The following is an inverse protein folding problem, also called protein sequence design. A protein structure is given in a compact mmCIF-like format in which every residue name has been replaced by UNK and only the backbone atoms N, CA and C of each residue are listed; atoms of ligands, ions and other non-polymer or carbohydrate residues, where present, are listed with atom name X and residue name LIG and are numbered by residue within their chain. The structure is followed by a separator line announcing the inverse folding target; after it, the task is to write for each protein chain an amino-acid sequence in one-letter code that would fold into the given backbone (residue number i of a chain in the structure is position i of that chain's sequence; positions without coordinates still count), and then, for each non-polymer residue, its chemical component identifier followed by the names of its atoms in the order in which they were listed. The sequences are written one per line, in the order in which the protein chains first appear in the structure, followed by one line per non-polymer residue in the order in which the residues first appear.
data_IF_188540409920
#
_entry.id   IF_188540409920
#
_cell.length_a   1.000
_cell.length_b   1.000
_cell.length_c   1.000
_cell.angle_alpha   90.00
_cell.angle_beta   90.00
_cell.angle_gamma   90.00
#
_symmetry.space_group_name_H-M   'P 1'
#
loop_
_entity.id
_entity.type
_entity.pdbx_description
1 polymer ?
#
# COMPACT_ATOMS: atom_id res chain seq x y z
N UNK A 1 80.84 -22.58 7.80
CA UNK A 1 80.88 -21.90 9.04
C UNK A 1 80.35 -20.53 8.72
N UNK A 2 78.75 -19.82 9.02
CA UNK A 2 77.76 -19.81 10.10
C UNK A 2 76.25 -18.89 9.07
N UNK A 3 75.66 -19.99 8.77
CA UNK A 3 74.08 -19.53 9.26
C UNK A 3 73.76 -18.59 8.59
N UNK A 4 72.81 -18.44 7.50
CA UNK A 4 71.59 -18.09 7.32
C UNK A 4 70.47 -18.06 8.05
N UNK A 5 70.13 -16.81 8.08
CA UNK A 5 69.01 -16.48 9.28
C UNK A 5 68.02 -15.53 8.24
N UNK A 6 66.84 -16.03 7.72
CA UNK A 6 65.94 -15.98 6.80
C UNK A 6 64.99 -15.46 8.11
N UNK A 7 64.69 -13.71 8.11
CA UNK A 7 63.34 -14.15 9.18
C UNK A 7 61.97 -13.85 8.07
N UNK A 8 61.07 -14.77 8.00
CA UNK A 8 60.34 -14.94 8.15
C UNK A 8 59.02 -13.97 8.34
N UNK A 9 58.45 -13.14 7.87
CA UNK A 9 57.15 -12.23 7.78
C UNK A 9 56.22 -12.79 7.62
N UNK A 10 55.41 -13.32 8.55
CA UNK A 10 54.04 -13.97 8.02
C UNK A 10 53.36 -12.40 7.76
N UNK A 11 52.83 -12.41 6.54
CA UNK A 11 51.60 -11.24 6.72
C UNK A 11 50.35 -12.02 6.67
N UNK A 12 50.00 -11.64 7.82
CA UNK A 12 48.26 -12.12 8.00
C UNK A 12 47.30 -11.24 7.09
N UNK A 13 46.86 -11.74 6.38
CA UNK A 13 45.92 -11.24 5.33
C UNK A 13 44.82 -11.38 5.95
N UNK A 14 44.03 -10.10 6.30
CA UNK A 14 42.63 -10.32 7.02
C UNK A 14 41.93 -9.75 5.32
N UNK A 15 41.24 -11.06 5.19
CA UNK A 15 40.33 -10.58 4.21
C UNK A 15 38.94 -10.14 4.74
N UNK A 16 39.13 -9.19 4.30
CA UNK A 16 37.69 -8.05 4.86
C UNK A 16 36.84 -8.75 3.82
N UNK A 17 35.75 -9.63 3.88
CA UNK A 17 34.51 -9.84 3.59
C UNK A 17 34.09 -8.93 3.44
N UNK A 18 33.90 -8.10 1.67
CA UNK A 18 32.93 -7.11 1.79
C UNK A 18 31.19 -8.00 2.74
N UNK A 19 31.41 -7.30 3.78
CA UNK A 19 29.53 -7.30 4.02
C UNK A 19 28.97 -6.72 3.10
N UNK A 20 28.03 -7.37 1.78
CA UNK A 20 27.07 -6.94 1.05
C UNK A 20 26.07 -6.25 2.42
N UNK A 21 26.03 -5.07 2.47
CA UNK A 21 24.93 -4.71 2.62
C UNK A 21 23.93 -5.27 1.82
N UNK A 22 22.88 -5.77 1.89
CA UNK A 22 21.81 -6.22 1.47
C UNK A 22 20.96 -4.90 1.52
N UNK A 23 21.11 -3.80 1.05
CA UNK A 23 20.07 -2.75 1.08
C UNK A 23 18.94 -3.63 1.07
N UNK A 24 18.26 -3.02 2.74
CA UNK A 24 16.72 -3.55 2.41
C UNK A 24 16.57 -2.94 0.97
N UNK A 25 15.67 -3.40 0.12
CA UNK A 25 15.63 -3.06 -1.25
C UNK A 25 14.26 -1.81 -1.46
N UNK A 26 15.18 -0.98 -1.72
CA UNK A 26 14.43 0.60 -1.89
C UNK A 26 13.23 0.14 -2.37
N UNK A 27 12.41 0.72 -1.32
CA UNK A 27 11.14 1.00 -1.55
C UNK A 27 10.50 1.33 -2.91
N UNK A 28 9.23 0.73 -3.76
CA UNK A 28 8.88 1.38 -4.59
C UNK A 28 8.29 2.49 -4.43
N UNK A 29 8.80 3.49 -5.61
CA UNK A 29 7.32 4.95 -5.36
C UNK A 29 6.68 4.93 -6.33
N UNK A 30 5.60 4.62 -5.09
CA UNK A 30 4.08 4.97 -5.11
C UNK A 30 3.23 6.40 -5.48
N UNK A 31 3.53 7.33 -5.35
CA UNK A 31 3.41 8.90 -5.43
C UNK A 31 2.39 8.73 -7.08
N UNK A 32 1.72 9.76 -7.15
CA UNK A 32 1.10 9.85 -7.97
C UNK A 32 -0.93 9.67 -7.71
N UNK A 33 -0.85 9.95 -9.17
CA UNK A 33 -2.50 9.64 -9.17
C UNK A 33 -3.44 7.97 -9.52
N UNK A 34 -3.87 7.45 -9.19
CA UNK A 34 -4.51 5.86 -9.28
C UNK A 34 -5.83 6.30 -9.60
N UNK A 35 -6.41 5.55 -10.89
CA UNK A 35 -7.39 4.98 -10.94
C UNK A 35 -8.52 4.30 -10.87
N UNK A 36 -9.67 3.74 -10.96
CA UNK A 36 -10.35 2.51 -10.76
C UNK A 36 -11.72 2.93 -10.45
N UNK A 37 -12.65 1.83 -9.95
CA UNK A 37 -13.58 1.67 -9.61
C UNK A 37 -13.43 1.05 -8.37
N UNK A 38 -14.45 1.39 -7.53
CA UNK A 38 -14.96 0.17 -6.12
C UNK A 38 -15.82 -0.83 -6.59
N UNK A 39 -15.76 -2.09 -6.52
CA UNK A 39 -16.97 -2.84 -6.23
C UNK A 39 -17.41 -3.60 -4.61
N UNK A 40 -18.21 -2.68 -4.72
CA UNK A 40 -18.77 -3.05 -3.46
C UNK A 40 -19.77 -3.67 -2.82
N UNK A 41 -19.87 -4.15 -1.51
CA UNK A 41 -20.40 -4.65 -0.90
C UNK A 41 -20.89 -4.09 0.64
N UNK A 42 -21.84 -3.75 0.70
CA UNK A 42 -22.75 -2.58 2.47
C UNK A 42 -24.04 -3.24 2.36
N UNK A 43 -23.64 -3.01 4.23
CA UNK A 43 -25.05 -3.35 5.00
C UNK A 43 -24.82 -2.15 5.69
N UNK A 44 -26.12 -1.77 5.53
CA UNK A 44 -26.62 -0.37 6.22
C UNK A 44 -26.29 0.66 5.50
N UNK A 45 -26.28 2.06 6.28
CA UNK A 45 -26.34 3.25 5.41
C UNK A 45 -24.78 4.01 5.78
N UNK A 46 -23.43 3.83 4.53
CA UNK A 46 -22.48 4.44 5.32
C UNK A 46 -22.51 5.85 4.70
N UNK A 47 -21.44 7.15 4.91
CA UNK A 47 -20.82 7.83 4.71
C UNK A 47 -20.81 7.83 3.25
N UNK A 48 -19.89 7.34 2.72
CA UNK A 48 -19.86 7.46 0.85
C UNK A 48 -21.01 6.74 0.44
N UNK A 49 -22.00 6.41 0.83
CA UNK A 49 -23.42 5.23 0.12
C UNK A 49 -24.50 5.98 1.29
N UNK A 50 -24.57 7.27 0.70
CA UNK A 50 -25.89 8.24 1.53
C UNK A 50 -27.19 7.29 0.98
N UNK A 51 -27.34 6.81 -0.20
CA UNK A 51 -28.34 5.92 -0.90
C UNK A 51 -28.44 4.36 -0.49
N UNK A 52 -27.08 3.48 -0.01
CA UNK A 52 -26.92 2.27 0.33
C UNK A 52 -28.03 2.48 1.43
N UNK A 53 -28.98 0.75 1.30
CA UNK A 53 -29.13 0.53 2.44
C UNK A 53 -29.72 -0.85 2.05
N UNK A 54 -28.32 -1.48 2.22
CA UNK A 54 -28.41 -2.89 2.36
C UNK A 54 -28.60 -3.03 3.89
N UNK A 55 -28.49 -4.62 3.66
CA UNK A 55 -28.94 -5.63 4.93
C UNK A 55 -28.02 -7.00 4.27
N UNK A 56 -27.98 -7.57 5.81
CA UNK A 56 -27.11 -9.11 6.20
C UNK A 56 -28.04 -10.49 5.27
N UNK A 57 -29.22 -9.89 4.82
CA UNK A 57 -29.62 -11.38 3.86
C UNK A 57 -29.74 -10.31 2.38
N UNK A 58 -29.81 -9.42 1.98
CA UNK A 58 -29.73 -8.85 0.82
C UNK A 58 -28.84 -7.35 1.12
N UNK A 59 -27.64 -7.68 1.13
CA UNK A 59 -26.23 -6.89 0.92
C UNK A 59 -26.61 -5.78 -0.71
N UNK A 60 -26.48 -4.26 -0.18
CA UNK A 60 -26.41 -3.85 -1.64
C UNK A 60 -24.77 -3.35 -2.14
N UNK A 61 -25.12 -3.95 -3.16
CA UNK A 61 -24.31 -4.33 -4.31
C UNK A 61 -24.01 -2.94 -4.67
N UNK A 62 -22.61 -2.30 -4.84
CA UNK A 62 -22.42 -0.23 -5.53
C UNK A 62 -21.03 -0.40 -6.03
N UNK A 63 -21.60 0.44 -7.16
CA UNK A 63 -20.41 0.95 -7.48
C UNK A 63 -19.92 2.40 -7.51
N UNK A 64 -18.88 3.11 -7.34
CA UNK A 64 -18.12 4.33 -7.92
C UNK A 64 -16.68 4.40 -8.45
N UNK A 65 -15.99 5.20 -9.16
CA UNK A 65 -15.21 6.11 -9.64
C UNK A 65 -14.44 6.06 -8.59
N UNK A 66 -13.32 5.26 -7.89
CA UNK A 66 -12.06 5.65 -7.24
C UNK A 66 -10.93 6.21 -7.41
N UNK A 67 -10.35 7.38 -6.65
CA UNK A 67 -9.14 7.91 -7.41
C UNK A 67 -8.32 8.21 -5.96
N UNK A 68 -7.04 7.78 -5.99
CA UNK A 68 -5.89 7.70 -4.79
C UNK A 68 -5.00 8.87 -5.55
N UNK A 69 -4.79 9.79 -4.88
CA UNK A 69 -3.61 10.80 -5.20
C UNK A 69 -2.73 10.51 -4.13
N UNK A 70 -1.81 9.98 -4.43
CA UNK A 70 -0.65 9.44 -3.23
C UNK A 70 0.31 10.96 -3.56
N UNK A 71 0.41 11.84 -2.68
CA UNK A 71 0.61 13.09 -2.50
C UNK A 71 2.44 13.04 -1.59
N UNK A 72 2.53 12.27 -1.04
CA UNK A 72 4.20 12.04 -0.23
C UNK A 72 4.39 10.78 0.31
N UNK A 73 5.42 10.61 0.27
CA UNK A 73 6.23 9.62 0.75
C UNK A 73 7.25 9.73 1.18
N UNK A 74 7.78 8.66 2.10
CA UNK A 74 9.25 8.88 3.10
C UNK A 74 9.14 6.97 3.20
N UNK A 75 10.53 6.56 2.30
CA UNK A 75 10.72 5.34 2.46
C UNK A 75 9.33 4.72 1.96
N UNK A 76 9.06 3.47 2.83
CA UNK A 76 8.21 2.65 2.96
C UNK A 76 6.84 3.42 3.41
N UNK A 77 6.59 5.19 3.94
CA UNK A 77 5.12 5.45 4.60
C UNK A 77 4.81 6.66 3.43
N UNK A 78 3.86 6.36 3.11
CA UNK A 78 3.12 7.42 2.32
C UNK A 78 1.61 8.11 3.17
N UNK A 79 1.25 9.15 2.04
CA UNK A 79 -0.02 9.53 1.97
C UNK A 79 -0.59 9.87 1.43
N UNK A 80 -1.31 10.64 1.78
CA UNK A 80 -2.44 10.95 -0.07
C UNK A 80 -4.00 11.46 0.34
N UNK A 81 -4.99 11.81 -0.78
CA UNK A 81 -6.48 11.40 -0.55
C UNK A 81 -7.02 10.63 -1.51
N UNK A 82 -7.97 9.85 -1.23
CA UNK A 82 -8.81 9.19 -2.12
C UNK A 82 -10.19 9.77 -1.87
N UNK A 83 -10.36 9.65 -3.64
CA UNK A 83 -11.80 10.36 -3.98
C UNK A 83 -13.03 9.23 -4.81
N UNK A 84 -13.89 9.54 -3.87
CA UNK A 84 -15.43 7.99 -4.37
C UNK A 84 -15.88 9.75 -4.96
N UNK A 85 -16.24 9.17 -6.74
CA UNK A 85 -17.42 10.25 -7.16
C UNK A 85 -18.34 9.03 -8.19
N UNK A 86 -19.81 9.68 -8.05
CA UNK A 86 -20.60 8.87 -9.17
C UNK A 86 -21.97 9.17 -8.73
N UNK A 87 -23.21 9.14 -9.08
CA UNK A 87 -24.31 9.00 -8.87
C UNK A 87 -24.76 10.11 -8.46
N UNK A 88 -23.68 11.66 -8.91
CA UNK A 88 -23.87 13.30 -8.45
C UNK A 88 -23.60 13.22 -6.87
N UNK A 89 -22.85 12.19 -6.73
CA UNK A 89 -21.73 12.37 -5.55
C UNK A 89 -20.51 12.45 -5.62
N UNK A 90 -19.47 12.94 -4.59
CA UNK A 90 -18.51 13.18 -4.49
C UNK A 90 -17.81 13.36 -3.26
N UNK A 91 -16.84 12.51 -2.51
CA UNK A 91 -16.43 12.36 -1.19
C UNK A 91 -15.35 12.35 -1.27
N UNK A 92 -14.11 13.22 -0.43
CA UNK A 92 -12.76 13.14 -0.13
C UNK A 92 -12.31 12.88 1.05
N UNK A 93 -11.12 11.51 1.07
CA UNK A 93 -10.94 11.17 2.29
C UNK A 93 -9.28 11.18 2.42
N UNK A 94 -8.54 11.81 3.37
CA UNK A 94 -7.04 11.86 3.67
C UNK A 94 -7.01 10.59 4.21
N UNK A 95 -5.93 9.71 3.70
CA UNK A 95 -5.52 8.48 3.95
C UNK A 95 -3.97 8.82 4.65
N UNK A 96 -3.23 7.98 5.37
CA UNK A 96 -1.88 7.14 5.74
C UNK A 96 -1.75 5.69 5.57
N UNK A 97 -0.56 4.93 4.81
CA UNK A 97 -0.28 4.23 4.53
C UNK A 97 1.28 3.72 4.97
N UNK A 98 1.41 2.58 4.82
CA UNK A 98 2.82 1.72 4.38
C UNK A 98 2.84 0.66 3.82
N UNK A 99 4.19 0.71 3.01
CA UNK A 99 4.36 -0.68 2.51
C UNK A 99 5.00 -1.23 3.48
N UNK A 100 4.86 -2.79 3.23
CA UNK A 100 4.96 -4.18 4.14
C UNK A 100 5.47 -5.29 3.45
N UNK A 101 5.90 -6.30 3.90
CA UNK A 101 6.68 -7.12 3.27
C UNK A 101 8.32 -7.42 3.12
N UNK A 102 8.60 -8.21 2.99
CA UNK A 102 10.42 -8.38 1.97
C UNK A 102 11.02 -7.34 1.01
N UNK A 103 9.60 -7.58 0.28
CA UNK A 103 9.83 -6.53 -0.93
C UNK A 103 9.21 -5.26 -1.30
N UNK A 104 8.31 -5.22 -0.29
CA UNK A 104 7.76 -3.88 -0.16
C UNK A 104 6.60 -3.33 -1.30
N UNK A 105 6.00 -4.62 -1.66
CA UNK A 105 4.91 -4.91 -2.58
C UNK A 105 3.53 -5.22 -1.58
N UNK A 106 3.43 -5.83 -0.76
CA UNK A 106 1.97 -5.66 0.05
C UNK A 106 2.25 -3.72 0.87
N UNK A 107 0.95 -3.98 0.89
CA UNK A 107 0.56 -2.61 2.13
C UNK A 107 -0.39 -2.61 2.73
N UNK A 108 -0.36 -1.54 3.78
CA UNK A 108 -1.74 -1.61 4.47
C UNK A 108 -2.06 0.43 4.56
N UNK A 109 -3.55 0.70 4.50
CA UNK A 109 -3.34 1.75 4.34
C UNK A 109 -4.97 2.14 5.26
N UNK A 110 -4.51 2.97 6.05
CA UNK A 110 -6.01 3.64 7.11
C UNK A 110 -6.43 5.22 6.74
N UNK A 111 -7.71 5.26 6.47
CA UNK A 111 -8.25 6.68 6.40
C UNK A 111 -9.33 6.93 7.64
N UNK A 112 -10.12 7.83 7.68
CA UNK A 112 -11.01 8.50 9.17
C UNK A 112 -12.32 7.80 9.10
N UNK A 113 -12.66 6.40 8.67
CA UNK A 113 -13.43 5.24 8.23
C UNK A 113 -13.33 4.12 8.76
N UNK A 114 -12.14 3.29 8.41
CA UNK A 114 -11.78 2.37 7.57
C UNK A 114 -10.25 1.91 7.08
N UNK A 115 -9.73 0.84 6.77
CA UNK A 115 -8.42 0.59 6.24
C UNK A 115 -8.69 -0.43 5.00
N UNK A 116 -7.74 -0.32 4.10
CA UNK A 116 -7.02 -1.42 3.18
C UNK A 116 -5.83 -2.29 3.46
N UNK A 117 -5.92 -3.40 2.91
CA UNK A 117 -4.81 -4.21 2.80
C UNK A 117 -4.78 -4.78 1.32
N UNK A 118 -3.52 -4.54 0.82
CA UNK A 118 -3.44 -4.72 -0.65
C UNK A 118 -1.97 -5.07 -0.74
N UNK A 119 -1.73 -5.13 -2.68
CA UNK A 119 -0.35 -5.37 -3.51
C UNK A 119 -0.19 -4.36 -4.11
N UNK A 120 1.23 -3.93 -4.55
CA UNK A 120 1.29 -3.44 -5.66
C UNK A 120 1.94 -4.43 -7.08
N UNK A 121 0.87 -4.96 -7.91
CA UNK A 121 1.14 -5.78 -8.81
C UNK A 121 1.91 -4.88 -10.16
N UNK A 122 3.34 -5.23 -10.42
CA UNK A 122 3.99 -4.41 -11.42
C UNK A 122 4.18 -2.95 -10.85
N UNK A 123 4.34 -2.08 -11.31
CA UNK A 123 4.81 -0.83 -11.29
C UNK A 123 3.60 -0.07 -11.19
N UNK A 124 2.24 -0.36 -11.69
CA UNK A 124 0.96 0.42 -12.42
C UNK A 124 -0.18 0.21 -11.72
N UNK A 125 -0.41 -1.13 -11.12
CA UNK A 125 -1.57 -1.27 -10.85
C UNK A 125 -1.50 -1.72 -8.68
N UNK A 126 -2.50 -1.39 -8.00
CA UNK A 126 -2.48 -1.54 -6.95
C UNK A 126 -4.50 -2.14 -6.70
N UNK A 127 -4.39 -3.61 -6.19
CA UNK A 127 -4.38 -4.60 -6.05
C UNK A 127 -5.28 -4.88 -4.14
N UNK A 128 -6.14 -4.15 -4.40
CA UNK A 128 -6.64 -4.08 -2.55
C UNK A 128 -7.76 -4.83 -2.25
N UNK A 129 -8.50 -4.76 -0.88
CA UNK A 129 -9.45 -4.73 -0.46
C UNK A 129 -9.91 -3.90 0.57
N UNK A 130 -10.41 -2.83 0.79
CA UNK A 130 -11.00 -1.67 2.16
C UNK A 130 -12.33 -2.50 2.64
N UNK A 131 -12.12 -2.23 4.20
CA UNK A 131 -13.02 -2.46 4.62
C UNK A 131 -13.17 -1.45 5.75
N UNK A 132 -14.85 -1.14 6.37
CA UNK A 132 -15.22 -0.88 7.77
C UNK A 132 -16.30 -1.32 8.19
N UNK A 133 -15.85 -1.46 9.47
CA UNK A 133 -17.50 -1.86 10.40
C UNK A 133 -17.58 -0.78 11.40
N UNK A 134 -18.69 0.29 11.47
CA UNK A 134 -19.34 1.58 11.77
C UNK A 134 -20.17 0.74 12.66
N UNK A 135 -21.21 1.63 13.52
CA UNK A 135 -22.27 1.48 13.82
C UNK A 135 -24.02 1.49 13.10
N UNK A 136 -23.33 2.26 12.28
CA UNK A 136 -24.42 2.25 10.40
C UNK A 136 -24.17 1.43 9.44
N UNK A 137 -22.60 0.89 9.12
CA UNK A 137 -22.68 0.55 8.16
C UNK A 137 -21.62 -0.86 8.57
N UNK A 138 -21.14 -1.57 7.59
CA UNK A 138 -20.37 -2.49 7.48
C UNK A 138 -19.87 -2.47 5.78
N UNK A 139 -18.98 -2.32 5.32
CA UNK A 139 -18.37 -2.48 3.92
C UNK A 139 -17.36 -3.24 4.11
N UNK A 140 -17.20 -3.73 2.43
CA UNK A 140 -16.04 -4.73 2.11
C UNK A 140 -16.06 -3.87 0.66
N UNK A 141 -15.20 -3.54 0.47
CA UNK A 141 -14.69 -3.84 -1.16
C UNK A 141 -13.27 -4.00 -1.96
N UNK A 142 -13.43 -4.95 -2.82
CA UNK A 142 -11.88 -5.06 -3.05
C UNK A 142 -12.04 -5.01 -4.61
N UNK A 143 -10.89 -4.08 -4.79
CA UNK A 143 -10.65 -3.17 -6.38
C UNK A 143 -9.07 -3.28 -6.77
N UNK A 144 -9.19 -2.97 -8.00
CA UNK A 144 -7.57 -2.18 -8.36
C UNK A 144 -8.39 -1.01 -9.08
N UNK A 145 -6.99 -0.24 -8.40
CA UNK A 145 -6.69 1.20 -9.24
C UNK A 145 -5.37 0.94 -10.44
N UNK A 146 -5.36 1.97 -11.30
CA UNK A 146 -3.99 1.84 -12.39
C UNK A 146 -3.31 3.12 -12.27
N UNK A 147 -2.31 3.08 -12.25
CA UNK A 147 -1.33 4.61 -12.31
C UNK A 147 -1.82 5.12 -13.49
N UNK A 148 -1.95 6.63 -13.70
CA UNK A 148 -2.40 7.21 -14.25
C UNK A 148 -0.76 7.80 -15.32
N UNK A 149 -0.64 7.64 -16.37
CA UNK A 149 0.48 8.13 -17.20
C UNK A 149 0.48 9.78 -17.21
#
# INVERSE_FOLDING_TARGET
MNRSVIRHLAIAALVAYPVSALGEGQAPDVKGKWIGKTHTILVGKGGHWPKGRGTWASPALLEKDLAFDIRGQDGRRFWGVTTLSGGGEKTDEPFIGELTGKDYRSFVFADTDGFWNGQLDGDDTLSFCYMHTHSKSTVVSCSQVKRTR
#
